data_IF_497705643219
#
_entry.id   IF_497705643219
#
_cell.length_a   1.000
_cell.length_b   1.000
_cell.length_c   1.000
_cell.angle_alpha   90.00
_cell.angle_beta   90.00
_cell.angle_gamma   90.00
#
_symmetry.space_group_name_H-M   'P 1'
#
loop_
_entity.id
_entity.type
_entity.pdbx_description
1 polymer ?
#
# COMPACT_ATOMS: atom_id res chain seq x y z
N UNK A 1 27.85 -22.94 11.71
CA UNK A 1 26.68 -22.55 12.33
C UNK A 1 26.81 -20.53 12.17
N UNK A 2 25.96 -20.39 11.11
CA UNK A 2 25.67 -18.79 10.52
C UNK A 2 25.12 -18.22 11.85
N UNK A 3 25.70 -16.90 12.54
CA UNK A 3 25.63 -16.66 13.62
C UNK A 3 24.29 -15.67 13.07
N UNK A 4 22.56 -15.58 13.91
CA UNK A 4 21.92 -15.56 13.64
C UNK A 4 21.93 -13.86 14.03
N UNK A 5 21.20 -12.83 12.75
CA UNK A 5 21.32 -11.13 13.27
C UNK A 5 21.08 -10.79 14.41
N UNK A 6 21.61 -9.97 15.28
CA UNK A 6 21.13 -9.39 16.91
C UNK A 6 19.34 -8.76 17.05
N UNK A 7 19.28 -7.98 15.43
CA UNK A 7 18.02 -7.51 15.43
C UNK A 7 16.80 -8.21 14.56
N UNK A 8 17.38 -9.37 14.00
CA UNK A 8 15.91 -10.42 13.60
C UNK A 8 15.98 -11.21 14.61
N UNK A 9 16.89 -11.45 15.92
CA UNK A 9 16.51 -12.57 16.77
C UNK A 9 15.74 -11.27 17.59
N UNK A 10 16.26 -10.14 18.45
CA UNK A 10 15.12 -9.72 19.35
C UNK A 10 13.72 -9.32 18.69
N UNK A 11 13.49 -9.05 17.42
CA UNK A 11 12.22 -8.76 16.22
C UNK A 11 11.77 -10.29 16.45
N UNK A 12 12.56 -11.41 16.43
CA UNK A 12 11.05 -12.75 17.12
C UNK A 12 11.10 -13.03 18.56
N UNK A 13 11.94 -12.36 19.47
CA UNK A 13 11.30 -12.34 20.42
C UNK A 13 9.68 -11.42 21.03
N UNK A 14 9.96 -10.41 19.95
CA UNK A 14 9.01 -9.27 20.02
C UNK A 14 7.83 -10.29 19.22
N UNK A 15 7.60 -10.87 18.21
CA UNK A 15 6.96 -11.51 17.21
C UNK A 15 6.38 -13.02 18.50
N UNK A 16 7.37 -13.43 18.99
CA UNK A 16 6.75 -14.54 19.76
C UNK A 16 6.06 -14.52 20.86
N UNK A 17 5.88 -12.99 21.67
CA UNK A 17 5.10 -12.75 22.60
C UNK A 17 3.76 -11.70 22.51
N UNK A 18 3.72 -11.59 20.76
CA UNK A 18 2.23 -10.98 20.30
C UNK A 18 0.85 -11.92 20.76
N UNK A 19 0.10 -11.12 20.87
CA UNK A 19 -1.64 -12.08 21.26
C UNK A 19 -2.09 -11.54 19.93
N UNK A 20 -1.69 -10.44 19.68
CA UNK A 20 -2.21 -9.77 18.45
C UNK A 20 -1.14 -8.56 17.32
N UNK A 21 -0.90 -8.93 16.33
CA UNK A 21 -0.32 -8.02 15.09
C UNK A 21 -1.01 -6.97 14.37
N UNK A 22 -0.66 -6.02 14.25
CA UNK A 22 -0.82 -4.93 13.18
C UNK A 22 0.34 -5.18 12.07
N UNK A 23 0.07 -5.29 10.72
CA UNK A 23 0.92 -5.14 9.84
C UNK A 23 0.26 -3.86 9.66
N UNK A 24 1.64 -2.75 9.47
CA UNK A 24 1.42 -1.28 8.65
C UNK A 24 2.35 -1.20 7.43
N UNK A 25 1.98 -1.27 6.30
CA UNK A 25 2.54 -1.69 5.00
C UNK A 25 2.93 -0.49 4.09
N UNK A 26 3.82 0.09 3.32
CA UNK A 26 3.83 1.31 2.41
C UNK A 26 4.56 0.29 1.29
N UNK A 27 4.69 0.97 0.37
CA UNK A 27 5.14 1.04 -1.20
C UNK A 27 6.80 0.02 -1.08
N UNK A 28 7.43 -0.19 0.16
CA UNK A 28 8.22 -0.74 -0.45
C UNK A 28 8.23 -2.52 0.05
N UNK A 29 6.82 -2.69 0.99
CA UNK A 29 6.47 -3.94 0.54
C UNK A 29 6.22 -4.46 -0.33
N UNK A 30 5.90 -3.74 -1.64
CA UNK A 30 5.51 -4.85 -3.25
C UNK A 30 7.04 -4.85 -3.88
N UNK A 31 7.59 -4.31 -3.57
CA UNK A 31 9.15 -3.75 -4.26
C UNK A 31 10.13 -5.53 -4.82
N UNK A 32 10.08 -5.81 -3.41
CA UNK A 32 10.61 -7.38 -3.78
C UNK A 32 9.51 -8.29 -4.80
N UNK A 33 8.19 -8.00 -4.89
CA UNK A 33 7.31 -8.57 -6.00
C UNK A 33 7.58 -7.81 -7.96
N UNK A 34 8.27 -7.10 -7.65
CA UNK A 34 8.96 -6.50 -8.92
C UNK A 34 7.99 -5.44 -9.61
N UNK A 35 7.79 -4.92 -8.25
CA UNK A 35 6.94 -3.49 -8.01
C UNK A 35 8.11 -2.30 -8.04
N UNK A 36 7.53 -1.35 -8.37
CA UNK A 36 8.38 0.14 -8.81
C UNK A 36 8.08 0.62 -7.01
N UNK A 37 9.60 1.44 -6.33
CA UNK A 37 9.12 2.21 -4.71
C UNK A 37 8.79 3.12 -4.96
N UNK A 38 9.23 4.04 -5.92
CA UNK A 38 8.52 5.22 -6.52
C UNK A 38 9.54 6.42 -5.78
N UNK A 39 10.39 5.90 -5.35
CA UNK A 39 11.10 6.97 -4.03
C UNK A 39 12.04 8.05 -4.70
N UNK A 40 11.42 8.69 -4.60
CA UNK A 40 12.13 9.94 -5.40
C UNK A 40 11.80 9.99 -6.77
N UNK A 41 11.99 11.53 -7.37
CA UNK A 41 11.43 12.03 -8.55
C UNK A 41 12.36 10.86 -10.04
N UNK A 42 13.29 10.54 -9.56
CA UNK A 42 14.42 9.59 -10.24
C UNK A 42 13.92 8.09 -10.44
N UNK A 43 13.56 7.64 -9.23
CA UNK A 43 13.06 6.39 -9.13
C UNK A 43 11.46 6.12 -10.05
N UNK A 44 10.96 6.89 -9.99
CA UNK A 44 9.14 7.29 -10.54
C UNK A 44 10.04 7.56 -12.17
N UNK A 45 10.46 8.57 -12.51
CA UNK A 45 11.16 8.38 -13.48
C UNK A 45 11.45 7.12 -14.78
N UNK A 46 12.69 6.15 -13.73
CA UNK A 46 13.02 5.00 -14.45
C UNK A 46 11.97 4.33 -14.22
N UNK A 47 10.79 3.90 -13.62
CA UNK A 47 9.85 3.53 -14.10
C UNK A 47 9.04 3.61 -14.89
N UNK A 48 9.15 5.15 -15.12
CA UNK A 48 8.00 5.40 -16.32
C UNK A 48 8.78 6.75 -17.04
N UNK A 49 9.48 6.23 -17.78
CA UNK A 49 10.83 7.03 -18.77
C UNK A 49 10.00 8.47 -19.62
N UNK A 50 8.27 8.12 -20.31
CA UNK A 50 7.52 9.04 -20.19
C UNK A 50 6.91 9.91 -19.84
N UNK A 51 7.44 9.90 -18.49
CA UNK A 51 6.62 10.96 -17.58
C UNK A 51 8.09 12.09 -17.42
N UNK A 52 8.98 11.00 -17.30
CA UNK A 52 10.51 12.16 -17.21
C UNK A 52 10.49 13.39 -18.33
N UNK A 53 10.01 12.96 -19.58
CA UNK A 53 9.97 13.84 -20.99
C UNK A 53 8.84 14.57 -20.45
N UNK A 54 7.49 14.88 -19.84
CA UNK A 54 6.48 15.79 -19.31
C UNK A 54 7.23 16.01 -18.32
N UNK A 55 8.37 15.91 -17.42
CA UNK A 55 8.90 16.84 -16.58
C UNK A 55 7.90 16.49 -15.55
N UNK A 56 6.88 15.40 -15.47
CA UNK A 56 6.06 15.17 -14.24
C UNK A 56 6.45 14.31 -13.08
N UNK A 57 6.63 14.90 -12.14
CA UNK A 57 6.62 13.67 -11.00
C UNK A 57 5.34 13.23 -10.31
N UNK A 58 5.90 12.09 -9.43
CA UNK A 58 4.40 11.22 -8.76
C UNK A 58 3.20 12.13 -8.39
N UNK A 59 3.67 13.16 -7.72
CA UNK A 59 2.77 13.85 -6.94
C UNK A 59 1.82 14.88 -8.17
N UNK A 60 2.36 15.03 -8.96
CA UNK A 60 2.03 16.17 -9.59
C UNK A 60 0.88 14.94 -10.96
N UNK A 61 1.34 14.08 -11.52
CA UNK A 61 0.57 12.91 -12.61
C UNK A 61 -0.18 12.17 -11.11
N UNK A 62 -0.24 12.22 -10.21
CA UNK A 62 -1.17 11.10 -9.28
C UNK A 62 -1.69 12.54 -8.22
N UNK A 63 -2.90 13.46 -8.98
CA UNK A 63 -3.30 14.56 -9.30
C UNK A 63 -4.53 14.33 -9.97
N UNK A 64 -6.02 14.63 -9.33
CA UNK A 64 -7.56 14.77 -9.79
C UNK A 64 -7.56 15.45 -11.25
N UNK A 65 -6.90 16.77 -11.47
CA UNK A 65 -6.92 17.91 -12.29
C UNK A 65 -6.19 16.70 -13.52
N UNK A 66 -5.83 15.81 -13.72
CA UNK A 66 -5.36 15.52 -15.04
C UNK A 66 -6.89 14.70 -15.21
N UNK A 67 -7.90 14.12 -14.67
CA UNK A 67 -8.77 13.28 -15.16
C UNK A 67 -9.82 14.46 -15.95
N UNK A 68 -9.41 15.63 -15.30
CA UNK A 68 -10.22 16.41 -16.15
C UNK A 68 -9.85 17.66 -17.02
N UNK A 69 -8.34 17.64 -17.26
CA UNK A 69 -7.90 18.46 -18.35
C UNK A 69 -7.39 17.53 -19.49
N UNK A 70 -7.12 16.22 -19.11
CA UNK A 70 -5.89 15.53 -20.11
C UNK A 70 -6.63 13.71 -19.49
N UNK A 71 -7.90 13.16 -19.85
CA UNK A 71 -8.06 11.97 -19.28
C UNK A 71 -7.23 10.59 -19.99
N UNK A 72 -7.20 11.09 -20.86
CA UNK A 72 -6.25 10.20 -21.40
C UNK A 72 -4.74 10.23 -20.90
N UNK A 73 -4.22 10.82 -20.56
CA UNK A 73 -3.19 11.13 -19.98
C UNK A 73 -3.13 10.30 -18.43
N UNK A 74 -4.23 10.80 -17.70
CA UNK A 74 -4.81 10.20 -16.73
C UNK A 74 -5.44 8.49 -16.66
N UNK A 75 -5.74 8.23 -17.28
CA UNK A 75 -6.11 7.10 -17.55
C UNK A 75 -4.95 6.28 -18.37
N UNK A 76 -3.60 6.57 -18.71
CA UNK A 76 -2.57 6.45 -19.49
C UNK A 76 -1.90 5.56 -18.01
N UNK A 77 -1.45 6.52 -17.06
CA UNK A 77 -0.89 6.43 -16.07
C UNK A 77 -1.86 5.14 -14.83
N UNK A 78 -3.12 5.43 -14.64
CA UNK A 78 -3.81 4.54 -13.86
C UNK A 78 -4.02 3.32 -14.92
N UNK A 79 -4.43 3.31 -15.96
CA UNK A 79 -4.93 2.02 -16.79
C UNK A 79 -3.54 0.81 -16.57
N UNK A 80 -2.07 1.51 -16.98
CA UNK A 80 -0.88 0.91 -16.68
C UNK A 80 -0.75 0.35 -15.67
N UNK A 81 -0.76 1.05 -14.73
CA UNK A 81 -1.11 0.79 -12.92
C UNK A 81 -1.73 -0.43 -12.87
N UNK A 82 -3.06 -0.50 -12.78
CA UNK A 82 -4.24 -1.36 -12.87
C UNK A 82 -3.79 -2.80 -13.68
N UNK A 83 -3.18 -2.88 -14.73
CA UNK A 83 -2.74 -4.20 -15.81
C UNK A 83 -1.75 -4.67 -14.44
N UNK A 84 -0.69 -3.48 -14.63
CA UNK A 84 0.94 -3.85 -13.97
C UNK A 84 0.45 -4.61 -12.02
N UNK A 85 -0.37 -4.18 -11.58
CA UNK A 85 -1.15 -4.03 -10.29
C UNK A 85 -1.70 -6.01 -10.10
N UNK A 86 -2.45 -6.45 -11.44
CA UNK A 86 -3.17 -7.38 -11.97
C UNK A 86 -2.21 -8.81 -12.27
N UNK A 87 -1.26 -8.08 -13.03
CA UNK A 87 -0.31 -9.07 -13.11
C UNK A 87 0.78 -9.34 -12.27
N UNK A 88 1.32 -8.43 -11.47
CA UNK A 88 2.61 -8.81 -10.12
C UNK A 88 1.89 -9.81 -9.39
N UNK A 89 2.51 -10.71 -8.92
CA UNK A 89 2.34 -12.07 -8.48
C UNK A 89 2.69 -11.69 -6.49
N UNK A 90 2.03 -11.75 -5.21
CA UNK A 90 3.13 -11.27 -4.37
C UNK A 90 4.16 -12.01 -3.85
N UNK A 91 5.02 -12.02 -3.81
CA UNK A 91 6.37 -12.23 -2.76
C UNK A 91 6.28 -13.18 -2.02
N UNK A 92 7.06 -14.19 -1.13
CA UNK A 92 6.73 -15.14 -0.18
C UNK A 92 6.48 -14.82 0.97
N UNK A 93 6.95 -13.22 1.04
CA UNK A 93 6.81 -12.23 2.77
C UNK A 93 5.81 -12.07 2.66
N UNK A 94 4.63 -11.83 1.88
CA UNK A 94 3.16 -11.96 2.35
C UNK A 94 2.36 -13.36 2.64
N UNK A 95 3.21 -14.47 2.05
CA UNK A 95 2.37 -15.42 2.30
C UNK A 95 2.75 -15.96 3.84
N UNK A 96 4.44 -15.36 4.21
CA UNK A 96 4.46 -15.49 5.59
C UNK A 96 4.21 -14.75 6.75
N UNK A 97 3.78 -13.41 6.43
CA UNK A 97 2.72 -12.84 6.94
C UNK A 97 1.03 -13.47 7.04
N UNK A 98 0.92 -13.96 6.03
CA UNK A 98 -0.98 -14.41 6.36
C UNK A 98 -0.35 -16.08 7.02
N UNK A 99 0.82 -16.68 6.71
CA UNK A 99 0.45 -17.46 7.74
C UNK A 99 0.97 -17.67 9.59
N UNK A 100 1.59 -15.87 9.92
CA UNK A 100 1.42 -15.15 11.20
C UNK A 100 0.12 -14.75 11.20
N UNK A 101 -0.89 -14.83 10.25
CA UNK A 101 -2.98 -14.21 10.90
C UNK A 101 -2.85 -15.51 11.09
N UNK A 102 -2.63 -16.73 10.24
CA UNK A 102 -3.84 -17.98 10.70
C UNK A 102 -3.33 -18.44 12.08
N UNK A 103 -2.31 -17.95 12.79
CA UNK A 103 -1.95 -18.48 14.53
C UNK A 103 -2.45 -17.49 15.32
N UNK A 104 -2.83 -15.68 14.86
CA UNK A 104 -3.32 -15.58 16.21
C UNK A 104 -3.77 -13.91 15.29
N UNK A 105 -5.28 -13.39 15.90
CA UNK A 105 -5.79 -12.16 15.73
C UNK A 105 -4.44 -10.97 14.67
N UNK A 106 -4.84 -10.84 13.46
CA UNK A 106 -3.73 -10.10 12.71
C UNK A 106 -4.76 -9.34 11.73
N UNK A 107 -4.42 -7.62 11.75
CA UNK A 107 -5.24 -6.78 10.71
C UNK A 107 -3.83 -6.04 9.94
N UNK A 108 -4.52 -5.45 8.77
CA UNK A 108 -3.05 -5.37 8.02
C UNK A 108 -3.66 -3.42 7.63
N UNK A 109 -3.15 -2.34 8.18
CA UNK A 109 -2.88 -0.94 7.83
C UNK A 109 -2.14 -0.58 6.31
N UNK A 110 -2.54 -0.30 5.42
CA UNK A 110 -1.55 0.37 3.80
C UNK A 110 -2.12 1.29 3.55
N UNK A 111 -1.06 2.04 3.14
CA UNK A 111 -0.92 3.08 2.16
C UNK A 111 -1.03 2.75 0.75
N UNK A 112 -0.43 1.54 0.21
CA UNK A 112 -0.72 0.90 -1.00
C UNK A 112 -1.86 0.69 -1.49
N UNK A 113 -1.87 0.66 -2.88
CA UNK A 113 -3.35 0.35 -3.44
C UNK A 113 -3.60 -0.57 -4.49
N UNK A 114 -2.81 -1.38 -4.53
CA UNK A 114 -2.69 -2.07 -5.32
C UNK A 114 -3.10 -3.58 -5.21
N UNK A 115 -3.79 -3.85 -4.47
CA UNK A 115 -4.89 -5.24 -4.14
C UNK A 115 -3.93 -6.54 -3.30
N UNK A 116 -2.49 -6.17 -3.16
CA UNK A 116 -1.66 -7.30 -3.33
C UNK A 116 -1.89 -7.84 -1.65
N UNK A 117 -2.40 -7.39 -0.72
CA UNK A 117 -2.52 -7.94 0.61
C UNK A 117 -3.92 -9.11 0.11
N UNK A 118 -4.87 -8.77 -0.53
CA UNK A 118 -6.36 -9.44 -0.64
C UNK A 118 -5.62 -10.77 -1.58
N UNK A 119 -4.80 -10.27 -2.42
CA UNK A 119 -4.30 -11.50 -3.10
C UNK A 119 -3.51 -12.87 -2.25
N UNK A 120 -3.21 -12.24 -1.54
CA UNK A 120 -2.14 -12.81 -0.03
C UNK A 120 -3.20 -13.57 0.24
N UNK A 121 -4.74 -13.15 0.03
CA UNK A 121 -5.60 -14.04 1.34
C UNK A 121 -5.76 -13.16 2.39
N UNK A 122 -5.35 -12.03 2.90
CA UNK A 122 -6.19 -10.86 3.42
C UNK A 122 -7.49 -10.49 3.47
N UNK A 123 -8.42 -10.79 4.25
CA UNK A 123 -9.43 -10.63 4.33
C UNK A 123 -10.17 -9.04 4.90
N UNK A 124 -9.14 -8.39 5.65
CA UNK A 124 -9.44 -7.92 6.93
C UNK A 124 -7.93 -6.88 6.68
N UNK A 125 -8.19 -5.63 5.25
CA UNK A 125 -7.02 -4.62 5.12
C UNK A 125 -7.74 -3.36 5.10
N UNK A 126 -6.80 -2.64 5.59
CA UNK A 126 -7.63 -1.04 5.64
C UNK A 126 -6.46 -0.32 5.19
N UNK A 127 -6.75 -0.38 3.54
CA UNK A 127 -6.27 0.74 2.49
C UNK A 127 -6.32 2.41 3.00
N UNK A 128 -5.65 2.92 3.18
CA UNK A 128 -5.79 3.99 3.60
C UNK A 128 -6.28 5.17 2.32
N UNK A 129 -5.57 5.21 1.82
CA UNK A 129 -5.60 5.53 0.19
C UNK A 129 -6.16 5.15 -1.02
N UNK A 130 -7.70 4.11 -0.09
CA UNK A 130 -7.72 3.76 -1.49
C UNK A 130 -7.46 2.28 -2.02
N UNK A 131 -7.93 2.00 -3.27
CA UNK A 131 -7.41 0.82 -4.23
C UNK A 131 -8.13 0.94 -5.56
N UNK A 132 -6.91 0.69 -6.37
CA UNK A 132 -6.78 1.18 -7.86
C UNK A 132 -8.01 -0.01 -8.62
N UNK A 133 -8.82 -0.63 -7.60
CA UNK A 133 -9.67 -2.27 -7.99
C UNK A 133 -10.79 -1.43 -8.10
N UNK A 134 -10.88 -0.54 -7.50
CA UNK A 134 -12.38 0.53 -7.59
C UNK A 134 -12.44 1.55 -8.14
N UNK A 135 -12.93 2.01 -8.75
CA UNK A 135 -14.02 3.60 -9.52
C UNK A 135 -14.99 4.27 -8.65
N UNK A 136 -14.74 5.77 -9.17
CA UNK A 136 -16.03 6.38 -8.41
C UNK A 136 -16.13 7.44 -9.52
N UNK A 137 -17.08 7.92 -9.85
CA UNK A 137 -17.28 8.90 -10.82
C UNK A 137 -16.88 9.87 -10.69
N UNK A 138 -16.44 10.24 -11.25
CA UNK A 138 -15.82 11.62 -11.34
C UNK A 138 -16.39 13.30 -11.63
N UNK A 139 -17.92 13.16 -12.00
CA UNK A 139 -18.84 13.98 -11.75
C UNK A 139 -19.55 14.07 -10.58
N UNK A 140 -18.92 13.43 -9.49
CA UNK A 140 -19.75 12.87 -7.90
C UNK A 140 -21.51 12.87 -8.00
N UNK A 141 -21.70 11.80 -9.71
CA UNK A 141 -23.40 11.92 -9.55
C UNK A 141 -24.28 11.34 -8.54
N UNK A 142 -23.63 10.77 -7.26
CA UNK A 142 -24.26 10.13 -6.17
C UNK A 142 -24.52 8.54 -6.53
N UNK A 143 -23.62 7.91 -7.24
CA UNK A 143 -23.31 6.34 -7.92
C UNK A 143 -22.50 6.03 -6.64
N UNK A 144 -22.41 4.83 -5.93
CA UNK A 144 -21.86 4.01 -4.98
C UNK A 144 -19.90 3.96 -5.67
N UNK A 145 -19.10 4.13 -5.12
CA UNK A 145 -18.22 3.68 -5.44
C UNK A 145 -18.36 1.67 -5.77
N UNK A 146 -17.45 1.37 -6.84
CA UNK A 146 -18.06 0.05 -7.59
C UNK A 146 -16.45 -0.65 -8.07
N UNK A 147 -16.69 -2.26 -8.08
CA UNK A 147 -15.59 -2.81 -8.09
C UNK A 147 -14.66 -2.27 -10.12
N UNK A 148 -13.40 -2.40 -10.53
CA UNK A 148 -12.94 -2.32 -11.59
C UNK A 148 -12.75 -3.63 -12.27
N UNK A 149 -13.71 -4.41 -12.03
CA UNK A 149 -13.94 -6.17 -12.26
C UNK A 149 -14.54 -5.76 -14.03
N UNK A 150 -13.34 -6.28 -14.87
CA UNK A 150 -13.61 -5.66 -16.14
C UNK A 150 -13.03 -4.92 -16.80
N UNK A 151 -12.67 -3.82 -16.33
CA UNK A 151 -12.36 -2.44 -16.68
C UNK A 151 -10.56 -2.98 -17.24
N UNK A 152 -10.87 -3.13 -18.62
CA UNK A 152 -9.43 -2.73 -19.41
C UNK A 152 -9.25 -1.40 -19.72
N UNK A 153 -7.78 -1.21 -19.91
CA UNK A 153 -7.66 0.45 -20.62
C UNK A 153 -6.27 0.05 -21.28
N UNK A 154 -7.01 0.23 -22.92
CA UNK A 154 -5.67 0.41 -23.94
C UNK A 154 -4.78 1.47 -23.82
N UNK A 155 -3.80 1.28 -23.19
CA UNK A 155 -2.27 1.77 -22.83
C UNK A 155 -1.50 2.06 -23.97
N UNK A 156 -0.80 2.94 -24.61
CA UNK A 156 0.28 3.26 -25.18
C UNK A 156 1.33 2.98 -24.25
N UNK A 157 2.13 2.13 -24.45
CA UNK A 157 3.22 2.25 -23.98
C UNK A 157 4.74 2.85 -24.32
N UNK A 158 4.71 3.42 -25.14
CA UNK A 158 5.17 4.58 -25.58
C UNK A 158 5.06 6.13 -25.18
N UNK A 159 4.14 6.43 -25.76
CA UNK A 159 2.89 7.50 -25.09
C UNK A 159 3.17 7.90 -23.51
N UNK A 160 2.27 6.36 -23.00
CA UNK A 160 1.80 6.33 -21.49
C UNK A 160 0.53 7.16 -21.30
N UNK A 161 -0.35 6.88 -22.72
CA UNK A 161 -1.75 7.53 -22.82
C UNK A 161 -2.81 6.37 -23.01
N UNK A 162 -3.82 6.95 -22.66
CA UNK A 162 -5.50 5.91 -22.77
C UNK A 162 -5.70 5.94 -24.43
N UNK A 163 -6.14 5.02 -24.46
CA UNK A 163 -7.13 5.12 -26.15
C UNK A 163 -8.75 4.80 -25.59
N UNK A 164 -9.63 5.74 -26.56
CA UNK A 164 -10.54 5.42 -26.11
C UNK A 164 -10.92 4.15 -26.52
N UNK A 165 -12.08 3.25 -26.12
CA UNK A 165 -13.19 4.16 -25.27
C UNK A 165 -12.51 4.15 -23.63
N UNK A 166 -12.40 5.37 -22.58
CA UNK A 166 -12.49 5.58 -21.69
C UNK A 166 -13.40 4.90 -20.32
N UNK A 167 -12.84 4.66 -19.56
CA UNK A 167 -14.04 3.97 -18.25
C UNK A 167 -14.77 4.75 -17.63
N UNK A 168 -16.03 4.71 -17.69
CA UNK A 168 -17.52 5.42 -17.29
C UNK A 168 -18.47 5.21 -16.47
N UNK A 169 -18.62 6.12 -15.65
CA UNK A 169 -19.60 5.84 -14.65
C UNK A 169 -20.99 5.04 -15.41
N UNK A 170 -21.30 4.38 -14.94
CA UNK A 170 -22.32 3.25 -15.33
C UNK A 170 -23.85 4.08 -14.93
N UNK A 171 -24.14 4.74 -13.80
CA UNK A 171 -25.54 5.81 -13.67
C UNK A 171 -25.23 7.07 -14.77
N UNK A 172 -24.45 7.50 -14.93
CA UNK A 172 -24.54 8.98 -16.02
C UNK A 172 -23.65 8.47 -16.91
N UNK A 173 -22.80 8.09 -17.44
CA UNK A 173 -22.15 7.99 -18.71
C UNK A 173 -20.78 9.00 -18.71
N UNK A 174 -21.17 10.00 -17.66
CA UNK A 174 -19.86 10.77 -17.55
C UNK A 174 -17.99 9.76 -17.03
N UNK A 175 -17.06 10.56 -17.11
CA UNK A 175 -15.98 9.79 -17.14
C UNK A 175 -15.73 8.83 -15.79
N UNK A 176 -15.44 7.57 -15.49
CA UNK A 176 -15.01 7.27 -14.13
C UNK A 176 -13.19 7.36 -13.98
N UNK A 177 -12.72 7.48 -12.61
CA UNK A 177 -11.61 7.29 -12.18
C UNK A 177 -11.59 6.46 -11.16
N UNK A 178 -10.34 5.69 -10.67
CA UNK A 178 -9.51 5.12 -9.48
C UNK A 178 -9.99 5.98 -8.64
N UNK A 179 -10.67 5.07 -7.20
CA UNK A 179 -11.39 5.52 -6.04
C UNK A 179 -10.16 5.22 -5.30
N UNK A 180 -8.89 5.90 -5.74
CA UNK A 180 -7.84 6.25 -4.92
C UNK A 180 -7.65 7.83 -4.30
N UNK A 181 -7.20 8.00 -3.47
CA UNK A 181 -6.99 9.50 -2.35
C UNK A 181 -5.91 9.71 -3.01
N UNK A 182 -5.61 10.49 -4.60
CA UNK A 182 -4.64 11.41 -4.72
C UNK A 182 -4.20 12.71 -4.05
N UNK A 183 -3.07 12.89 -4.58
CA UNK A 183 -2.49 14.55 -3.86
C UNK A 183 -3.98 15.77 -4.51
N UNK A 184 -4.25 16.34 -3.72
CA UNK A 184 -5.07 17.65 -3.63
C UNK A 184 -6.46 17.49 -3.71
N UNK A 185 -6.53 15.97 -3.77
CA UNK A 185 -8.05 15.43 -4.02
C UNK A 185 -9.03 15.91 -2.92
N UNK A 186 -9.76 16.76 -3.21
CA UNK A 186 -11.16 16.90 -2.41
C UNK A 186 -12.37 16.36 -2.56
N UNK A 187 -12.31 15.44 -3.87
CA UNK A 187 -13.20 14.85 -4.38
C UNK A 187 -13.49 13.45 -4.19
N UNK A 188 -12.53 13.31 -3.31
CA UNK A 188 -12.35 11.31 -3.49
C UNK A 188 -13.30 11.21 -2.57
N UNK A 189 -14.02 9.89 -3.07
CA UNK A 189 -14.91 9.21 -2.30
C UNK A 189 -14.66 8.21 -1.01
N UNK A 190 -14.74 8.03 0.24
CA UNK A 190 -14.22 7.18 1.29
C UNK A 190 -15.45 6.51 1.36
N UNK A 191 -16.24 6.32 1.03
CA UNK A 191 -17.54 5.37 1.50
C UNK A 191 -16.64 3.97 1.38
N UNK A 192 -15.80 3.21 0.50
CA UNK A 192 -15.52 1.74 0.23
C UNK A 192 -14.43 1.85 1.43
N UNK A 193 -12.94 2.71 1.55
CA UNK A 193 -12.14 2.51 2.74
C UNK A 193 -12.64 2.77 4.00
N UNK A 194 -13.18 3.67 3.89
CA UNK A 194 -13.95 4.63 5.59
C UNK A 194 -14.25 3.36 6.47
N UNK A 195 -15.25 2.33 6.52
CA UNK A 195 -15.59 1.37 7.02
C UNK A 195 -14.62 0.58 7.73
N UNK A 196 -13.76 0.08 6.83
CA UNK A 196 -12.60 -0.96 7.45
C UNK A 196 -11.39 -0.21 7.77
N UNK A 197 -11.06 1.27 7.88
CA UNK A 197 -10.09 2.15 8.60
C UNK A 197 -11.13 2.21 10.24
N UNK A 198 -12.41 2.44 9.84
CA UNK A 198 -12.97 2.42 11.49
C UNK A 198 -12.63 1.59 11.77
N UNK A 199 -12.93 0.40 11.53
CA UNK A 199 -13.28 -1.23 12.33
C UNK A 199 -11.39 -1.49 12.66
N UNK A 200 -10.85 -1.59 11.92
CA UNK A 200 -9.06 -1.54 12.31
C UNK A 200 -9.14 -0.47 13.69
N UNK A 201 -9.24 1.11 13.95
CA UNK A 201 -8.80 1.21 14.63
C UNK A 201 -9.60 1.04 15.62
N UNK A 202 -10.83 0.74 15.43
CA UNK A 202 -11.35 -0.12 17.01
C UNK A 202 -11.19 -1.54 17.48
N UNK A 203 -10.25 -2.12 16.81
CA UNK A 203 -9.68 -3.20 16.89
C UNK A 203 -8.56 -3.14 17.54
N UNK A 204 -7.99 -2.03 16.91
CA UNK A 204 -6.49 -1.49 17.52
C UNK A 204 -6.40 -1.06 18.85
N UNK A 205 -7.89 -0.52 19.62
CA UNK A 205 -8.14 -0.16 20.71
C UNK A 205 -8.42 -1.13 21.67
N UNK A 206 -9.08 -2.15 20.89
CA UNK A 206 -8.99 -3.48 21.60
C UNK A 206 -7.83 -4.02 22.49
N UNK A 207 -6.87 -4.33 21.20
CA UNK A 207 -5.04 -5.17 21.78
C UNK A 207 -4.24 -3.83 21.73
N UNK A 208 -4.79 -2.45 22.47
CA UNK A 208 -3.81 -1.58 22.76
C UNK A 208 -3.09 -1.61 23.92
N UNK A 209 -2.81 -3.36 24.66
CA UNK A 209 -2.00 -3.76 26.04
C UNK A 209 -0.69 -4.79 25.36
N UNK A 210 -1.27 -5.58 23.82
CA UNK A 210 -0.63 -6.45 23.39
C UNK A 210 -0.29 -6.87 22.39
N UNK A 211 -0.34 -5.97 21.52
CA UNK A 211 -0.31 -5.79 20.04
C UNK A 211 1.10 -5.06 20.13
N UNK A 212 1.84 -6.13 18.91
CA UNK A 212 3.05 -5.62 18.07
C UNK A 212 2.49 -5.62 16.64
N UNK A 213 3.58 -4.32 16.43
CA UNK A 213 2.98 -3.60 15.31
C UNK A 213 4.36 -4.12 14.07
N UNK A 214 4.11 -4.65 12.89
CA UNK A 214 5.49 -4.66 11.81
C UNK A 214 4.88 -4.38 10.48
N UNK A 215 5.96 -2.72 11.18
CA UNK A 215 5.99 -2.10 9.79
C UNK A 215 6.73 -2.86 9.17
N UNK A 216 6.12 -2.46 7.76
CA UNK A 216 7.09 -2.78 6.44
C UNK A 216 7.25 -1.77 5.14
N UNK A 217 8.53 -1.42 4.47
CA UNK A 217 8.36 -0.35 3.34
C UNK A 217 8.16 1.16 3.90
N UNK A 218 7.60 1.22 4.74
CA UNK A 218 6.92 2.57 4.88
C UNK A 218 8.20 3.91 4.80
N UNK A 219 8.14 4.66 4.00
CA UNK A 219 8.84 5.91 3.93
C UNK A 219 8.37 6.85 4.45
N UNK A 220 9.25 8.06 4.58
CA UNK A 220 9.44 9.06 4.93
C UNK A 220 8.35 10.71 4.24
N UNK A 221 8.38 10.26 3.36
CA UNK A 221 8.23 11.84 2.27
C UNK A 221 6.25 11.10 2.27
N UNK A 222 5.59 10.24 2.67
CA UNK A 222 4.32 10.41 2.59
C UNK A 222 4.20 9.05 4.26
N UNK A 223 4.03 10.12 5.47
CA UNK A 223 4.36 9.33 6.66
C UNK A 223 3.17 8.61 7.59
N UNK A 224 1.97 8.77 6.60
CA UNK A 224 1.12 8.10 6.83
C UNK A 224 1.33 6.50 7.86
N UNK A 225 1.87 5.45 7.05
CA UNK A 225 1.79 4.75 7.55
C UNK A 225 2.95 4.35 8.68
N UNK A 226 4.05 4.88 8.59
CA UNK A 226 4.74 5.50 9.85
C UNK A 226 4.09 5.94 11.30
N UNK A 227 3.83 6.78 11.10
CA UNK A 227 2.48 7.27 12.10
C UNK A 227 1.79 6.86 13.09
N UNK A 228 0.83 5.96 11.79
CA UNK A 228 -0.08 4.74 12.21
C UNK A 228 0.54 3.86 13.08
N UNK A 229 2.10 3.19 12.62
CA UNK A 229 2.55 2.04 13.51
C UNK A 229 3.23 2.49 14.36
N UNK A 230 3.89 4.05 14.77
CA UNK A 230 4.14 4.40 15.95
C UNK A 230 3.02 4.73 16.99
N UNK A 231 2.12 5.34 16.31
CA UNK A 231 1.03 5.34 17.39
C UNK A 231 0.24 3.99 17.95
N UNK A 232 0.46 3.04 17.05
CA UNK A 232 -0.38 1.87 17.37
C UNK A 232 0.42 0.93 18.52
N UNK A 233 1.95 1.15 18.56
CA UNK A 233 2.77 0.64 19.16
C UNK A 233 2.98 1.62 20.13
N UNK A 234 2.36 3.04 20.59
CA UNK A 234 2.49 3.40 21.35
C UNK A 234 2.71 2.75 22.72
N UNK A 235 1.72 2.22 23.23
CA UNK A 235 1.55 1.76 24.87
C UNK A 235 2.41 0.37 25.10
N UNK A 236 2.69 -0.55 24.12
CA UNK A 236 3.31 -1.34 24.21
C UNK A 236 4.91 -1.35 24.16
N UNK A 237 5.67 -0.45 23.47
CA UNK A 237 6.58 -0.12 22.58
C UNK A 237 7.55 -1.64 22.09
N UNK A 238 6.21 -2.23 21.21
CA UNK A 238 7.12 -3.47 20.02
C UNK A 238 6.27 -2.64 18.84
N UNK A 239 7.47 -2.21 18.57
CA UNK A 239 7.54 -2.11 16.81
C UNK A 239 8.61 -2.73 16.16
N UNK A 240 8.04 -3.35 15.35
CA UNK A 240 9.58 -4.55 14.37
C UNK A 240 9.08 -3.29 13.04
N UNK A 241 10.62 -2.97 12.68
CA UNK A 241 10.02 -1.96 11.13
C UNK A 241 11.40 -2.76 9.93
N UNK A 242 10.68 -3.20 9.57
CA UNK A 242 11.57 -3.11 8.24
C UNK A 242 11.89 -2.56 6.85
N UNK A 243 12.69 -2.01 6.50
CA UNK A 243 13.10 -0.92 5.41
C UNK A 243 14.47 -0.86 5.51
N UNK A 244 14.95 -1.10 3.72
CA UNK A 244 16.55 -0.52 3.50
C UNK A 244 17.15 0.68 3.96
N UNK A 245 16.66 1.47 3.80
CA UNK A 245 16.87 3.19 4.16
C UNK A 245 16.94 3.35 5.27
N UNK A 246 15.45 3.38 5.56
CA UNK A 246 15.11 3.96 7.14
C UNK A 246 14.46 3.30 8.00
N UNK A 247 15.32 2.16 8.51
CA UNK A 247 14.84 1.19 9.33
C UNK A 247 14.42 1.76 11.14
N UNK A 248 15.25 3.01 11.33
CA UNK A 248 15.09 3.52 12.31
C UNK A 248 14.20 3.48 13.12
N UNK A 249 14.25 3.07 14.37
CA UNK A 249 13.20 3.28 15.58
C UNK A 249 13.47 4.29 15.96
N UNK A 250 12.24 5.30 16.77
CA UNK A 250 12.39 6.63 17.58
C UNK A 250 12.72 5.76 19.26
N UNK A 251 13.05 6.32 20.24
CA UNK A 251 12.92 6.12 21.43
C UNK A 251 13.49 4.88 21.87
N UNK A 252 14.68 3.73 21.37
CA UNK A 252 13.71 2.71 21.91
C UNK A 252 12.85 1.69 21.55
N UNK A 253 12.01 2.03 21.46
CA UNK A 253 10.81 1.27 21.39
C UNK A 253 10.45 0.29 20.33
N UNK A 254 11.44 -0.48 19.65
CA UNK A 254 11.11 -1.54 18.92
C UNK A 254 12.80 -2.01 18.33
N UNK A 255 12.52 -2.36 17.41
CA UNK A 255 13.40 -3.21 16.57
C UNK A 255 13.70 -2.45 14.62
N UNK A 256 14.51 -2.05 14.34
CA UNK A 256 14.63 -2.03 13.37
C UNK A 256 16.10 -2.33 12.21
N UNK A 257 15.35 -3.05 11.08
CA UNK A 257 15.82 -4.14 10.68
C UNK A 257 16.22 -4.06 8.67
N UNK A 258 17.15 -3.77 8.50
CA UNK A 258 18.08 -2.89 7.33
C UNK A 258 17.77 -3.74 6.15
N UNK A 259 16.89 -4.24 6.04
CA UNK A 259 16.71 -5.69 5.06
C UNK A 259 15.62 -5.11 3.95
N UNK A 260 15.29 -6.11 2.52
CA UNK A 260 14.15 -6.17 2.05
C UNK A 260 13.25 -7.01 2.76
N UNK A 261 12.01 -6.51 1.97
CA UNK A 261 10.53 -6.96 2.94
C UNK A 261 10.76 -8.62 2.88
N UNK A 262 10.66 -9.37 1.55
CA UNK A 262 10.97 -10.42 1.63
C UNK A 262 11.40 -11.05 2.70
N UNK A 263 12.77 -10.85 2.20
CA UNK A 263 14.19 -11.54 3.36
C UNK A 263 14.32 -11.40 4.83
N UNK A 264 13.98 -10.45 5.18
CA UNK A 264 13.65 -9.69 6.43
C UNK A 264 12.26 -10.57 7.44
N UNK A 265 11.14 -10.96 6.43
CA UNK A 265 10.27 -11.79 7.08
C UNK A 265 10.63 -13.18 7.01
N UNK A 266 11.17 -13.55 5.83
CA UNK A 266 11.66 -15.09 5.76
C UNK A 266 12.65 -15.36 6.81
N UNK A 267 13.11 -14.55 7.32
CA UNK A 267 14.35 -14.47 8.56
C UNK A 267 13.76 -14.38 9.32
N UNK A 268 12.92 -13.76 10.19
CA UNK A 268 11.75 -13.42 11.08
C UNK A 268 10.91 -15.33 11.30
N UNK A 269 10.66 -15.51 10.31
CA UNK A 269 9.14 -16.53 10.23
C UNK A 269 10.46 -17.96 10.53
N UNK A 270 11.87 -18.05 10.08
CA UNK A 270 12.08 -19.33 10.50
C UNK A 270 13.03 -19.26 12.09
N UNK A 271 12.46 -18.06 12.60
CA UNK A 271 12.60 -18.13 14.52
C UNK A 271 11.25 -18.02 15.56
N UNK A 272 10.14 -18.46 14.65
CA UNK A 272 8.40 -18.31 14.89
C UNK A 272 7.92 -19.68 14.71
#
# INVERSE_FOLDING_TARGET
>A
MTTVDPEIAEAAELLRGAEALLVCAGAGMGVDSGLPDFRGTEGFWRAYPPYEALGLRFEEIADPVHFADDPDLAWGFYGHRLALYRATVPHEGFAVLRRWADRRPTRVFTSNVDGQFQRAGFDEVAEVHGSIHHLQCLRGCGHPVWPADGVEVDVDPVSMRARAPLPSCPACGGLARPNILMFGDWSWDPSHSGPGLKSLHEWIRAHRRDLVVVEVGAGTAVPTVRREAELASAATGALVRINVREPQVRHGRGVGIAEGAERALRELDALL
#
